data_IF_904743525425
#
_entry.id   IF_904743525425
#
_cell.length_a   1.000
_cell.length_b   1.000
_cell.length_c   1.000
_cell.angle_alpha   90.00
_cell.angle_beta   90.00
_cell.angle_gamma   90.00
#
_symmetry.space_group_name_H-M   'P 1'
#
loop_
_entity.id
_entity.type
_entity.pdbx_description
1 polymer ?
#
# COMPACT_ATOMS: atom_id res chain seq x y z
N UNK A 1 -3.27 11.34 6.30
CA UNK A 1 -4.09 10.19 6.20
C UNK A 1 -3.25 8.97 5.91
N UNK A 2 -3.36 7.66 6.67
CA UNK A 2 -2.84 6.14 7.01
C UNK A 2 -2.95 5.77 6.34
N UNK A 3 -2.36 4.54 5.52
CA UNK A 3 -2.68 3.12 4.97
C UNK A 3 -1.47 2.00 5.42
N UNK A 4 -1.79 0.66 5.31
CA UNK A 4 -1.18 -0.26 5.20
C UNK A 4 -1.35 -1.29 4.19
N UNK A 5 0.10 -2.18 3.80
CA UNK A 5 -0.20 -3.40 3.27
C UNK A 5 0.41 -4.41 3.83
N UNK A 6 -0.61 -5.79 4.14
CA UNK A 6 -0.48 -6.65 4.78
C UNK A 6 -0.49 -7.92 3.75
N UNK A 7 -0.32 -8.57 4.32
CA UNK A 7 -0.73 -10.55 3.98
C UNK A 7 -1.19 -11.59 4.56
N UNK A 8 -3.04 -11.78 3.80
CA UNK A 8 -3.95 -12.73 3.92
C UNK A 8 -3.37 -13.78 4.29
N UNK A 9 -3.24 -14.65 5.67
CA UNK A 9 -3.20 -15.57 6.40
C UNK A 9 -4.02 -17.07 6.48
N UNK A 10 -5.23 -16.66 5.62
CA UNK A 10 -6.13 -17.45 5.65
C UNK A 10 -7.33 -16.93 4.37
N UNK A 11 -7.86 -17.91 4.15
CA UNK A 11 -9.74 -17.32 2.92
C UNK A 11 -9.84 -16.98 4.28
N UNK A 12 -10.87 -15.79 3.68
CA UNK A 12 -12.29 -14.86 4.23
C UNK A 12 -12.71 -14.39 3.07
N UNK A 13 -13.51 -13.22 3.33
CA UNK A 13 -14.64 -12.43 2.93
C UNK A 13 -14.36 -11.18 3.05
N UNK A 14 -14.27 -9.80 2.14
CA UNK A 14 -14.71 -8.40 2.99
C UNK A 14 -15.16 -7.77 2.02
N UNK A 15 -15.32 -6.87 2.15
CA UNK A 15 -16.69 -5.83 1.54
C UNK A 15 -15.96 -5.71 0.07
N UNK A 16 -15.00 -5.62 -0.22
CA UNK A 16 -14.07 -5.58 -2.22
C UNK A 16 -14.28 -6.78 -2.21
N UNK A 17 -14.77 -8.02 -1.62
CA UNK A 17 -14.31 -8.91 -2.24
C UNK A 17 -13.97 -10.49 -1.81
N UNK A 18 -13.99 -11.99 -2.05
CA UNK A 18 -13.15 -13.09 -1.13
C UNK A 18 -11.85 -12.67 -1.19
N UNK A 19 -11.16 -13.25 -0.37
CA UNK A 19 -9.17 -12.81 -0.03
C UNK A 19 -8.98 -14.40 0.53
N UNK A 20 -8.28 -15.06 -0.84
CA UNK A 20 -7.46 -16.00 -0.46
C UNK A 20 -6.39 -16.36 0.73
N UNK A 21 -5.91 -16.73 1.17
CA UNK A 21 -4.84 -17.35 1.62
C UNK A 21 -3.21 -16.91 0.58
N UNK A 22 -2.73 -15.90 0.56
CA UNK A 22 -1.87 -15.13 0.71
C UNK A 22 -1.63 -14.43 -0.66
N UNK A 23 -3.11 -13.29 -0.22
CA UNK A 23 -3.57 -12.20 -1.25
C UNK A 23 -2.44 -11.16 -0.31
N UNK A 24 -2.54 -9.91 -0.92
CA UNK A 24 -2.35 -8.88 -0.12
C UNK A 24 -2.96 -7.73 -0.27
N UNK A 25 -3.40 -6.85 1.15
CA UNK A 25 -4.62 -6.21 1.57
C UNK A 25 -3.88 -5.51 1.51
N UNK A 26 -4.94 -4.28 1.10
CA UNK A 26 -4.86 -2.87 1.32
C UNK A 26 -5.26 -2.44 2.39
N UNK A 27 -5.16 -1.71 3.49
CA UNK A 27 -6.15 -1.81 4.64
C UNK A 27 -5.88 0.08 4.78
N UNK A 28 -7.18 0.90 4.63
CA UNK A 28 -7.16 1.94 5.48
C UNK A 28 -8.02 2.33 6.94
N UNK A 29 -8.30 3.58 7.19
CA UNK A 29 -8.95 3.57 8.72
C UNK A 29 -10.25 2.57 8.61
N UNK A 30 -10.84 2.84 7.68
CA UNK A 30 -12.13 2.15 6.89
C UNK A 30 -12.08 1.01 6.91
N UNK A 31 -11.48 0.02 7.05
CA UNK A 31 -11.15 -1.36 6.80
C UNK A 31 -10.25 -1.58 5.40
N UNK A 32 -10.35 -2.81 4.97
CA UNK A 32 -9.72 -3.13 3.86
C UNK A 32 -10.47 -2.61 1.98
N UNK A 33 -9.80 -2.06 1.45
CA UNK A 33 -9.67 -1.16 0.59
C UNK A 33 -9.00 -2.10 -0.99
N UNK A 34 -8.41 -3.34 -0.88
CA UNK A 34 -7.51 -3.37 -2.01
C UNK A 34 -7.65 -5.14 -1.71
N UNK A 35 -7.51 -5.83 -2.41
CA UNK A 35 -7.29 -7.51 -2.56
C UNK A 35 -6.86 -7.96 -3.80
N UNK A 36 -5.21 -8.09 -3.43
CA UNK A 36 -5.05 -8.37 -5.07
C UNK A 36 -3.62 -9.00 -4.90
N UNK A 37 -2.99 -10.18 -6.01
CA UNK A 37 -2.22 -10.84 -6.19
C UNK A 37 -0.44 -10.59 -5.28
N UNK A 38 -0.78 -9.40 -5.74
CA UNK A 38 0.98 -8.50 -5.60
C UNK A 38 0.79 -7.29 -4.54
N UNK A 39 1.74 -7.40 -4.03
CA UNK A 39 1.89 -6.51 -2.82
C UNK A 39 2.10 -5.12 -3.41
N UNK A 40 2.82 -5.04 -4.77
CA UNK A 40 2.81 -3.47 -5.79
C UNK A 40 1.00 -3.29 -6.01
N UNK A 41 0.30 -4.21 -6.36
CA UNK A 41 -1.30 -3.86 -6.79
C UNK A 41 -1.93 -3.62 -5.85
N UNK A 42 -2.09 -3.86 -4.70
CA UNK A 42 -2.30 -3.68 -3.08
C UNK A 42 -2.00 -2.29 -2.87
N UNK A 43 -1.16 -2.38 -2.67
CA UNK A 43 -0.60 -0.78 -2.63
C UNK A 43 -0.70 0.52 -3.30
N UNK A 44 -1.01 0.06 -4.46
CA UNK A 44 -1.40 1.26 -5.84
C UNK A 44 -2.71 1.43 -6.16
N UNK A 45 -3.44 -0.11 -5.16
CA UNK A 45 -5.07 0.24 -5.60
C UNK A 45 -5.32 0.77 -3.95
N UNK A 46 -4.80 0.83 -3.03
CA UNK A 46 -4.93 1.57 -1.93
C UNK A 46 -4.82 3.01 -2.26
N UNK A 47 -3.47 3.56 -2.30
CA UNK A 47 -2.94 4.78 -2.73
C UNK A 47 -4.09 5.21 -3.81
N UNK A 48 -4.49 4.88 -4.58
CA UNK A 48 -5.19 5.68 -5.63
C UNK A 48 -6.77 5.99 -5.11
N UNK A 49 -6.84 5.46 -4.02
CA UNK A 49 -8.18 5.61 -3.58
C UNK A 49 -7.90 6.49 -2.11
N UNK A 50 -6.44 6.86 -1.88
CA UNK A 50 -6.15 7.09 -0.05
C UNK A 50 -5.58 9.62 -0.36
N UNK A 51 -4.88 9.11 -1.88
CA UNK A 51 -4.48 10.08 -2.25
C UNK A 51 -5.42 11.44 -3.31
N UNK A 52 -5.78 12.28 -2.86
CA UNK A 52 -6.35 13.55 -2.98
C UNK A 52 -5.71 14.71 -3.67
N UNK A 53 -6.59 15.32 -4.42
CA UNK A 53 -5.48 16.89 -4.86
C UNK A 53 -5.10 17.64 -3.65
N UNK A 54 -5.46 17.60 -2.54
CA UNK A 54 -5.07 18.02 -1.15
C UNK A 54 -3.52 17.78 -0.63
N UNK A 55 -3.42 16.48 -1.54
CA UNK A 55 -2.12 16.29 -0.72
C UNK A 55 -0.33 16.06 -1.32
N UNK A 56 0.42 16.31 -1.19
CA UNK A 56 1.88 16.90 -1.67
C UNK A 56 2.61 15.78 -0.75
N UNK A 57 2.81 15.16 0.62
CA UNK A 57 3.73 13.90 0.60
C UNK A 57 3.33 12.67 0.75
N UNK A 58 3.74 11.56 0.05
CA UNK A 58 3.67 10.23 0.46
C UNK A 58 4.99 9.83 1.10
N UNK A 59 5.14 9.63 2.69
CA UNK A 59 5.93 8.67 3.44
C UNK A 59 5.25 7.05 3.27
N UNK A 60 6.49 6.35 2.65
CA UNK A 60 6.42 4.91 2.55
C UNK A 60 7.52 4.54 3.30
N UNK A 61 7.10 3.50 4.55
CA UNK A 61 8.02 2.57 5.30
C UNK A 61 7.90 1.38 4.78
N UNK A 62 9.06 0.95 4.53
CA UNK A 62 9.53 -0.90 4.38
C UNK A 62 9.25 -1.32 5.09
N UNK A 63 9.12 -2.86 5.05
CA UNK A 63 8.90 -3.37 6.45
C UNK A 63 9.83 -4.89 5.84
N UNK A 64 9.15 -5.82 6.68
CA UNK A 64 9.99 -7.04 6.29
C UNK A 64 9.27 -7.39 4.93
N UNK A 65 9.44 -7.93 3.94
CA UNK A 65 9.19 -8.29 2.59
C UNK A 65 9.14 -7.67 1.43
N UNK A 66 9.28 -6.35 2.01
CA UNK A 66 9.30 -4.99 1.31
C UNK A 66 10.70 -5.29 0.12
N UNK A 67 10.71 -5.23 -1.32
CA UNK A 67 11.97 -5.27 -2.18
C UNK A 67 11.98 -3.92 -2.95
N UNK A 68 13.44 -3.38 -2.90
CA UNK A 68 13.99 -2.54 -4.01
C UNK A 68 12.91 -2.53 -5.19
N UNK A 69 12.43 -3.74 -6.17
CA UNK A 69 11.66 -4.15 -7.00
C UNK A 69 10.51 -3.25 -6.54
N UNK A 70 9.40 -3.51 -6.19
CA UNK A 70 8.26 -3.60 -5.35
C UNK A 70 8.06 -2.02 -5.05
N UNK A 71 8.79 -1.43 -4.25
CA UNK A 71 9.04 0.72 -3.91
C UNK A 71 9.25 0.97 -4.81
N UNK A 72 9.77 0.19 -5.73
CA UNK A 72 10.32 1.57 -7.13
C UNK A 72 9.07 1.28 -7.82
N UNK A 73 8.45 0.22 -8.08
CA UNK A 73 7.02 -0.07 -8.99
C UNK A 73 5.95 1.14 -8.43
N UNK A 74 6.05 1.53 -7.07
CA UNK A 74 5.19 1.84 -6.36
C UNK A 74 5.61 3.71 -6.14
N UNK A 75 6.55 3.97 -6.29
CA UNK A 75 7.03 5.10 -6.70
C UNK A 75 7.05 5.79 -8.00
N UNK A 76 7.22 4.80 -9.33
CA UNK A 76 6.98 4.85 -10.28
C UNK A 76 5.64 5.16 -10.84
N UNK A 77 4.33 4.53 -10.01
CA UNK A 77 3.26 4.56 -10.52
C UNK A 77 2.62 5.88 -9.96
N UNK A 78 3.11 6.44 -8.29
CA UNK A 78 3.04 7.53 -7.68
C UNK A 78 3.27 8.90 -8.70
N UNK A 79 4.73 8.63 -9.09
CA UNK A 79 4.85 10.03 -10.11
C UNK A 79 4.31 9.94 -11.92
N UNK A 80 3.79 8.59 -11.98
CA UNK A 80 2.95 8.63 -13.21
C UNK A 80 1.65 9.09 -12.73
N UNK A 81 1.09 8.99 -11.78
CA UNK A 81 -0.57 9.01 -11.84
C UNK A 81 -0.85 10.63 -10.26
N UNK A 82 0.30 10.53 -9.87
CA UNK A 82 0.09 11.75 -8.75
C UNK A 82 1.56 12.63 -8.70
N UNK A 83 1.83 13.16 -10.19
CA UNK A 83 3.25 14.11 -10.01
C UNK A 83 3.38 15.24 -9.05
N UNK A 84 2.87 15.62 -8.56
CA UNK A 84 2.30 16.62 -7.54
C UNK A 84 2.86 16.40 -6.18
N UNK A 85 3.13 14.56 -6.15
CA UNK A 85 2.78 13.83 -4.42
C UNK A 85 4.64 13.69 -4.31
N UNK A 86 5.22 13.99 -3.90
CA UNK A 86 6.79 13.88 -3.03
C UNK A 86 6.46 12.66 -2.67
N UNK A 87 7.46 11.95 -3.14
CA UNK A 87 7.84 10.33 -2.29
C UNK A 87 8.90 10.41 -1.45
N UNK A 88 8.69 9.82 0.22
CA UNK A 88 9.57 10.01 1.01
C UNK A 88 10.00 8.53 1.54
N UNK A 89 10.95 7.89 1.02
CA UNK A 89 10.72 6.46 1.60
C UNK A 89 11.97 5.94 2.65
N UNK A 90 12.00 5.58 4.00
CA UNK A 90 11.84 5.12 4.87
C UNK A 90 12.09 3.25 5.07
N UNK A 91 13.25 2.86 5.60
CA UNK A 91 13.20 1.49 6.15
C UNK A 91 12.97 1.67 7.75
N UNK A 92 11.58 0.67 7.63
CA UNK A 92 11.31 0.44 8.76
C UNK A 92 12.00 -0.30 9.79
N UNK A 93 11.47 -1.93 8.75
CA UNK A 93 12.06 -3.24 9.32
C UNK A 93 10.57 -3.80 10.17
N UNK A 94 9.28 -3.49 9.78
CA UNK A 94 8.77 -4.02 10.48
C UNK A 94 8.14 -5.58 9.95
N UNK A 95 8.09 -6.94 11.34
CA UNK A 95 7.75 -7.72 10.51
C UNK A 95 7.09 -8.23 10.07
N UNK A 96 5.70 -7.69 10.17
CA UNK A 96 4.28 -8.19 10.24
C UNK A 96 3.39 -7.45 8.81
N UNK A 97 4.37 -6.10 8.19
CA UNK A 97 3.56 -5.54 6.96
C UNK A 97 5.06 -4.93 5.98
N UNK A 98 5.09 -5.22 4.95
CA UNK A 98 5.80 -4.86 3.97
C UNK A 98 5.54 -3.66 3.59
N UNK A 99 4.82 -2.37 3.78
CA UNK A 99 4.38 -1.17 3.62
C UNK A 99 3.45 -0.80 4.53
N UNK A 100 4.08 0.49 5.26
CA UNK A 100 3.24 1.14 5.54
C UNK A 100 3.32 2.84 4.95
N UNK A 101 1.92 3.57 5.01
CA UNK A 101 1.54 4.26 4.21
C UNK A 101 1.60 6.03 5.31
N UNK A 102 2.52 6.57 4.99
CA UNK A 102 1.59 8.43 5.79
C UNK A 102 1.18 9.26 4.34
N UNK A 103 0.32 10.02 4.30
CA UNK A 103 -0.08 10.49 3.40
C UNK A 103 -0.40 11.75 4.11
N UNK A 104 0.35 13.16 3.18
CA UNK A 104 -0.10 14.58 4.38
C UNK A 104 -0.74 15.88 3.29
#
# INVERSE_FOLDING_TARGET
VAGEVTRAVRDSTCDVGPIAEGDYLGIAREGIRAVEATVADAATVLLDQLIGDDHEILTIIEGEGATDGTTRQITEWLAEHHPDVEAEVHHGGQPLYPYFFGIE
#
